data_IF_273742275507
#
_entry.id   IF_273742275507
#
_cell.length_a   1.000
_cell.length_b   1.000
_cell.length_c   1.000
_cell.angle_alpha   90.00
_cell.angle_beta   90.00
_cell.angle_gamma   90.00
#
_symmetry.space_group_name_H-M   'P 1'
#
loop_
_entity.id
_entity.type
_entity.pdbx_description
1 polymer ?
#
# COMPACT_ATOMS: atom_id res chain seq x y z
N UNK A 1 -4.84 -5.89 22.77
CA UNK A 1 -3.82 -6.41 21.63
C UNK A 1 -3.08 -5.70 22.07
N UNK A 2 -1.85 -6.70 22.24
CA UNK A 2 -0.06 -6.49 22.84
C UNK A 2 0.56 -5.77 21.30
N UNK A 3 1.39 -5.00 21.48
CA UNK A 3 2.06 -4.24 20.34
C UNK A 3 3.29 -4.67 20.82
N UNK A 4 3.92 -5.75 19.70
CA UNK A 4 4.91 -6.57 19.12
C UNK A 4 5.74 -6.01 18.72
N UNK A 5 5.62 -5.32 18.02
CA UNK A 5 6.54 -4.08 17.33
C UNK A 5 5.86 -2.54 17.84
N UNK A 6 6.58 -2.03 18.68
CA UNK A 6 6.33 -0.68 19.52
C UNK A 6 6.34 0.12 17.97
N UNK A 7 5.15 -0.01 17.15
CA UNK A 7 5.21 1.15 16.04
C UNK A 7 4.11 2.25 16.72
N UNK A 8 4.93 3.63 16.74
CA UNK A 8 4.23 4.34 17.65
C UNK A 8 3.78 5.85 16.12
N UNK A 9 3.91 5.33 15.59
CA UNK A 9 3.60 6.38 14.42
C UNK A 9 2.33 6.52 13.82
N UNK A 10 1.73 7.28 14.55
CA UNK A 10 0.39 7.50 14.39
C UNK A 10 -0.08 8.63 13.41
N UNK A 11 0.84 8.79 12.57
CA UNK A 11 0.98 10.01 11.26
C UNK A 11 1.44 9.16 10.33
N UNK A 12 0.92 9.44 8.44
CA UNK A 12 1.27 8.70 7.79
C UNK A 12 2.40 9.86 7.11
N UNK A 13 3.59 9.71 7.41
CA UNK A 13 4.84 11.13 6.68
C UNK A 13 4.49 11.52 5.73
N UNK A 14 3.74 10.36 4.41
CA UNK A 14 3.68 10.74 2.94
C UNK A 14 2.33 11.47 2.61
N UNK A 15 1.22 11.54 3.95
CA UNK A 15 -0.06 12.27 3.52
C UNK A 15 -0.69 12.77 4.90
N UNK A 16 0.18 13.09 5.50
CA UNK A 16 -0.48 13.68 6.82
C UNK A 16 -1.38 13.02 7.74
N UNK A 17 -2.12 11.85 7.24
CA UNK A 17 -3.54 10.85 7.86
C UNK A 17 -3.23 10.48 9.12
N UNK A 18 -4.07 10.21 9.89
CA UNK A 18 -3.82 9.52 11.01
C UNK A 18 -3.97 8.09 10.36
N UNK A 19 -3.20 7.23 10.72
CA UNK A 19 -2.71 5.80 10.76
C UNK A 19 -3.20 4.89 12.05
N UNK A 20 -3.63 3.56 11.89
CA UNK A 20 -4.05 2.95 12.93
C UNK A 20 -3.39 1.62 12.67
N UNK A 21 -3.28 0.63 13.42
CA UNK A 21 -3.04 -0.60 13.25
C UNK A 21 -3.84 -1.49 13.92
N UNK A 22 -3.99 -1.96 12.94
CA UNK A 22 -5.77 -2.95 12.86
C UNK A 22 -5.36 -4.10 13.33
N UNK A 23 -4.27 -4.76 13.15
CA UNK A 23 -3.79 -6.76 13.18
C UNK A 23 -1.96 -6.64 13.20
N UNK A 24 -1.70 -7.58 14.21
CA UNK A 24 -0.57 -8.28 14.38
C UNK A 24 -0.24 -9.30 14.23
N UNK A 25 0.34 -9.80 13.09
CA UNK A 25 0.73 -11.12 12.67
C UNK A 25 2.33 -11.55 13.19
N UNK A 26 2.20 -12.47 14.82
CA UNK A 26 3.52 -13.30 14.96
C UNK A 26 4.07 -13.94 14.43
N UNK A 27 3.14 -14.63 14.15
CA UNK A 27 3.23 -16.14 13.55
C UNK A 27 4.45 -16.40 12.60
N UNK A 28 5.74 -16.73 12.89
CA UNK A 28 6.67 -17.05 11.51
C UNK A 28 6.61 -17.87 10.78
N UNK A 29 5.57 -18.92 10.60
CA UNK A 29 5.26 -19.34 9.09
C UNK A 29 4.43 -18.36 8.26
N UNK A 30 3.60 -18.07 8.90
CA UNK A 30 2.39 -16.42 8.22
C UNK A 30 3.07 -15.52 7.74
N UNK A 31 4.53 -15.26 8.77
CA UNK A 31 5.85 -14.02 8.03
C UNK A 31 5.80 -14.58 6.86
N UNK A 32 6.51 -15.44 6.94
CA UNK A 32 7.44 -16.14 5.61
C UNK A 32 6.70 -16.08 4.36
N UNK A 33 4.99 -16.97 5.03
CA UNK A 33 4.42 -16.95 3.48
C UNK A 33 4.08 -15.77 3.11
N UNK A 34 4.08 -14.46 3.96
CA UNK A 34 4.12 -13.18 3.18
C UNK A 34 5.16 -12.83 2.57
N UNK A 35 6.35 -12.91 3.16
CA UNK A 35 7.52 -12.65 2.37
C UNK A 35 7.63 -13.04 0.89
N UNK A 36 7.54 -14.61 0.92
CA UNK A 36 7.58 -15.13 -0.43
C UNK A 36 6.63 -14.30 -1.40
N UNK A 37 5.44 -14.46 -1.02
CA UNK A 37 4.72 -13.69 -1.63
C UNK A 37 4.99 -12.41 -2.19
N UNK A 38 5.56 -11.46 -1.44
CA UNK A 38 5.97 -10.45 -1.77
C UNK A 38 7.20 -10.18 -2.71
N UNK A 39 8.13 -11.08 -2.59
CA UNK A 39 9.11 -10.88 -3.33
C UNK A 39 8.84 -12.06 -4.60
N UNK A 40 7.90 -12.88 -5.54
CA UNK A 40 7.43 -12.94 -6.66
C UNK A 40 6.60 -12.11 -7.10
N UNK A 41 6.13 -10.90 -6.23
CA UNK A 41 5.33 -9.84 -6.98
C UNK A 41 6.02 -8.50 -6.58
N UNK A 42 7.32 -8.85 -6.16
CA UNK A 42 7.79 -7.21 -6.58
C UNK A 42 8.84 -7.60 -7.57
N UNK A 43 9.15 -8.54 -8.36
CA UNK A 43 9.29 -9.23 -9.45
C UNK A 43 8.58 -8.81 -10.85
N UNK A 44 7.08 -8.56 -10.57
CA UNK A 44 6.51 -7.58 -11.55
C UNK A 44 5.57 -6.44 -11.22
N UNK A 45 6.29 -6.25 -10.37
CA UNK A 45 5.92 -4.63 -9.92
C UNK A 45 6.70 -3.37 -10.27
N UNK A 46 7.70 -3.64 -11.13
CA UNK A 46 8.68 -3.23 -11.95
C UNK A 46 8.01 -2.41 -13.44
N UNK A 47 6.82 -3.49 -13.96
CA UNK A 47 6.15 -2.99 -14.90
C UNK A 47 4.91 -2.82 -15.57
N UNK A 48 4.08 -2.64 -14.14
CA UNK A 48 2.96 -2.45 -13.92
C UNK A 48 2.71 -0.47 -14.45
N UNK A 49 3.40 -0.18 -15.29
CA UNK A 49 2.91 1.18 -15.90
C UNK A 49 1.36 1.42 -15.94
N UNK A 50 0.88 2.16 -14.69
CA UNK A 50 -0.68 2.30 -14.71
C UNK A 50 -1.44 2.18 -15.90
N UNK A 51 -2.46 1.25 -15.99
CA UNK A 51 -3.37 0.84 -16.48
C UNK A 51 -3.97 2.38 -17.94
N UNK A 52 -4.18 2.37 -19.03
CA UNK A 52 -4.24 3.95 -19.09
C UNK A 52 -5.82 4.19 -19.82
N UNK A 53 -6.36 3.05 -18.67
CA UNK A 53 -7.82 3.50 -18.70
C UNK A 53 -8.10 4.04 -17.07
N UNK A 54 -7.30 4.78 -17.05
CA UNK A 54 -7.68 5.77 -15.40
C UNK A 54 -8.66 6.45 -16.39
N UNK A 55 -9.96 6.89 -15.76
CA UNK A 55 -10.95 8.03 -16.62
C UNK A 55 -10.04 9.42 -16.13
N UNK A 56 -9.85 10.33 -16.96
CA UNK A 56 -9.45 10.95 -16.79
C UNK A 56 -10.13 12.35 -15.51
N UNK A 57 -9.52 13.17 -15.00
CA UNK A 57 -9.94 13.73 -14.02
C UNK A 57 -11.11 14.36 -14.25
N UNK A 58 -12.30 14.61 -13.78
CA UNK A 58 -13.02 15.70 -14.56
C UNK A 58 -12.83 17.39 -14.83
N UNK A 59 -11.39 17.66 -15.05
CA UNK A 59 -10.80 18.59 -14.86
C UNK A 59 -10.29 19.15 -16.21
N UNK A 60 -10.50 17.74 -17.06
CA UNK A 60 -9.65 17.64 -18.24
C UNK A 60 -10.48 17.50 -19.27
N UNK A 61 -12.12 17.67 -18.90
CA UNK A 61 -13.19 17.44 -20.02
C UNK A 61 -13.34 19.35 -20.64
N UNK A 62 -13.02 20.23 -19.96
CA UNK A 62 -12.91 21.52 -20.49
C UNK A 62 -12.01 21.98 -21.24
N UNK A 63 -11.76 21.51 -22.30
CA UNK A 63 -10.67 21.96 -23.38
C UNK A 63 -10.98 21.17 -24.52
N UNK A 64 -12.18 21.28 -25.05
CA UNK A 64 -12.53 20.40 -26.31
C UNK A 64 -14.01 20.79 -27.09
N UNK A 65 -14.38 21.99 -27.15
CA UNK A 65 -14.90 22.71 -28.02
C UNK A 65 -16.85 22.38 -27.49
#
# INVERSE_FOLDING_TARGET
>A
MKRVFNIENETCDKCGRDVRIIASIEDPFVIGTILTHLNDKLSSITTDLLPACRVPSPGELLEGL
#
